data_IF_146169172762
#
_entry.id   IF_146169172762
#
_cell.length_a   1.000
_cell.length_b   1.000
_cell.length_c   1.000
_cell.angle_alpha   90.00
_cell.angle_beta   90.00
_cell.angle_gamma   90.00
#
_symmetry.space_group_name_H-M   'P 1'
#
loop_
_entity.id
_entity.type
_entity.pdbx_description
1 polymer ?
#
# COMPACT_ATOMS: atom_id res chain seq x y z
N UNK A 1 -29.88 -23.06 -56.83
CA UNK A 1 -28.92 -23.03 -55.41
C UNK A 1 -28.25 -24.36 -55.23
N UNK A 2 -26.90 -24.59 -55.20
CA UNK A 2 -26.43 -25.83 -55.10
C UNK A 2 -26.20 -25.95 -53.44
N UNK A 3 -27.06 -26.92 -53.44
CA UNK A 3 -26.67 -26.73 -51.95
C UNK A 3 -25.07 -27.78 -51.16
N UNK A 4 -23.95 -27.39 -52.33
CA UNK A 4 -22.88 -27.67 -51.72
C UNK A 4 -22.24 -26.11 -51.92
N UNK A 5 -22.89 -25.38 -52.22
CA UNK A 5 -22.30 -23.61 -51.88
C UNK A 5 -22.90 -23.31 -50.37
N UNK A 6 -24.06 -23.46 -50.25
CA UNK A 6 -24.52 -23.29 -48.90
C UNK A 6 -23.48 -24.11 -47.80
N UNK A 7 -23.30 -25.36 -48.20
CA UNK A 7 -22.24 -25.86 -46.79
C UNK A 7 -21.19 -25.63 -47.00
N UNK A 8 -20.47 -25.15 -48.03
CA UNK A 8 -19.21 -24.27 -47.70
C UNK A 8 -18.98 -22.85 -47.36
N UNK A 9 -20.13 -22.43 -47.55
CA UNK A 9 -20.29 -20.45 -47.01
C UNK A 9 -20.48 -21.15 -45.70
N UNK A 10 -21.33 -21.98 -45.24
CA UNK A 10 -21.49 -22.23 -43.51
C UNK A 10 -19.98 -22.86 -42.83
N UNK A 11 -19.19 -23.75 -43.67
CA UNK A 11 -17.74 -23.93 -43.36
C UNK A 11 -17.40 -23.17 -42.94
N UNK A 12 -16.84 -21.82 -44.10
CA UNK A 12 -16.23 -20.50 -43.89
C UNK A 12 -16.91 -19.73 -42.59
N UNK A 13 -18.03 -20.07 -42.26
CA UNK A 13 -18.95 -18.53 -41.41
C UNK A 13 -18.51 -19.79 -40.14
N UNK A 14 -18.07 -21.06 -39.71
CA UNK A 14 -17.96 -21.70 -39.03
C UNK A 14 -16.19 -21.40 -38.34
N UNK A 15 -15.40 -21.52 -39.42
CA UNK A 15 -14.02 -21.08 -39.35
C UNK A 15 -13.66 -19.39 -38.31
N UNK A 16 -14.73 -18.81 -39.42
CA UNK A 16 -14.05 -16.92 -38.92
C UNK A 16 -14.53 -17.05 -37.71
N UNK A 17 -15.59 -18.04 -37.17
CA UNK A 17 -16.59 -17.42 -35.98
C UNK A 17 -15.48 -17.95 -34.64
N UNK A 18 -14.97 -19.64 -34.99
CA UNK A 18 -13.63 -19.89 -33.97
C UNK A 18 -12.34 -18.84 -34.49
N UNK A 19 -11.68 -18.32 -35.47
CA UNK A 19 -10.85 -17.28 -35.06
C UNK A 19 -11.27 -15.83 -34.77
N UNK A 20 -12.48 -15.49 -34.26
CA UNK A 20 -12.33 -14.04 -33.86
C UNK A 20 -12.88 -14.82 -32.08
N UNK A 21 -13.17 -16.05 -31.64
CA UNK A 21 -12.84 -16.23 -30.24
C UNK A 21 -11.61 -16.29 -29.83
N UNK A 22 -10.45 -16.33 -30.59
CA UNK A 22 -9.18 -16.27 -29.82
C UNK A 22 -8.60 -15.32 -29.96
N UNK A 23 -9.14 -14.23 -30.28
CA UNK A 23 -8.58 -13.08 -29.81
C UNK A 23 -9.06 -12.48 -29.05
N UNK A 24 -9.62 -13.03 -28.33
CA UNK A 24 -9.94 -12.29 -26.76
C UNK A 24 -9.01 -12.57 -25.45
N UNK A 25 -7.92 -12.49 -26.27
CA UNK A 25 -6.76 -12.01 -25.42
C UNK A 25 -6.92 -10.33 -24.43
N UNK A 26 -7.66 -11.06 -23.45
CA UNK A 26 -7.70 -9.85 -22.31
C UNK A 26 -6.02 -9.88 -21.91
N UNK A 27 -5.80 -8.52 -22.34
CA UNK A 27 -4.61 -8.06 -22.46
C UNK A 27 -5.19 -7.48 -20.25
N UNK A 28 -4.56 -8.82 -19.76
CA UNK A 28 -4.79 -8.85 -18.23
C UNK A 28 -3.70 -7.39 -17.94
N UNK A 29 -3.97 -6.05 -17.89
CA UNK A 29 -3.53 -5.26 -16.75
C UNK A 29 -2.87 -5.65 -16.20
N UNK A 30 -1.41 -6.38 -16.52
CA UNK A 30 -0.85 -6.58 -15.27
C UNK A 30 -0.41 -5.28 -14.15
N UNK A 31 -0.84 -5.18 -13.58
CA UNK A 31 -0.94 -3.93 -12.65
C UNK A 31 0.83 -4.48 -12.04
N UNK A 32 1.75 -3.63 -12.19
CA UNK A 32 2.84 -3.72 -11.45
C UNK A 32 3.17 -4.76 -9.78
N UNK A 33 3.23 -5.32 -9.69
CA UNK A 33 3.52 -6.02 -8.85
C UNK A 33 3.96 -5.17 -7.59
N UNK A 34 3.36 -5.41 -6.45
CA UNK A 34 4.36 -4.14 -5.23
C UNK A 34 5.37 -4.57 -5.09
N UNK A 35 6.41 -4.19 -4.90
CA UNK A 35 7.97 -4.24 -4.90
C UNK A 35 8.03 -5.40 -3.90
N UNK A 36 8.30 -6.10 -3.59
CA UNK A 36 9.01 -6.80 -2.73
C UNK A 36 10.32 -6.87 -2.18
N UNK A 37 10.45 -6.25 -0.62
CA UNK A 37 11.65 -6.34 -0.24
C UNK A 37 11.48 -7.48 1.49
N UNK A 38 13.19 -7.37 1.14
CA UNK A 38 13.15 -8.72 2.49
C UNK A 38 14.68 -7.58 2.96
N UNK A 39 14.03 -7.71 4.66
CA UNK A 39 15.43 -6.87 5.59
C UNK A 39 15.01 -7.90 6.90
N UNK A 40 15.96 -8.46 7.11
CA UNK A 40 16.45 -8.42 9.07
C UNK A 40 16.87 -7.98 9.26
N UNK A 41 16.87 -7.17 10.40
CA UNK A 41 17.83 -5.96 10.88
C UNK A 41 17.05 -5.78 12.56
N UNK A 42 17.70 -6.24 13.63
CA UNK A 42 17.30 -6.68 14.78
C UNK A 42 18.61 -5.15 15.94
N UNK A 43 17.63 -4.15 16.65
CA UNK A 43 18.17 -3.50 17.38
C UNK A 43 18.90 -2.33 16.89
N UNK A 44 18.51 -2.07 15.71
CA UNK A 44 18.81 -1.01 15.04
C UNK A 44 18.65 0.53 14.64
N UNK A 45 18.73 1.43 14.82
CA UNK A 45 17.97 2.85 14.64
C UNK A 45 17.08 2.77 13.19
N UNK A 46 15.88 3.11 13.29
CA UNK A 46 14.72 3.60 12.60
C UNK A 46 14.96 3.69 10.96
N UNK A 47 16.57 5.27 11.26
CA UNK A 47 16.88 5.38 9.95
C UNK A 47 17.61 4.08 8.91
N UNK A 48 17.90 3.48 9.69
CA UNK A 48 18.89 1.96 8.34
C UNK A 48 17.65 1.45 7.80
N UNK A 49 16.96 1.03 8.83
CA UNK A 49 15.72 0.41 7.91
C UNK A 49 14.88 1.19 6.68
N UNK A 50 14.54 2.51 6.90
CA UNK A 50 13.96 3.36 6.21
C UNK A 50 15.00 3.02 4.91
N UNK A 51 16.93 3.63 4.81
CA UNK A 51 17.74 3.38 3.74
C UNK A 51 17.38 2.03 3.07
N UNK A 52 17.57 0.83 3.74
CA UNK A 52 17.29 -0.64 3.28
C UNK A 52 15.72 -0.46 2.08
N UNK A 53 14.94 -0.14 2.93
CA UNK A 53 13.48 0.09 2.17
C UNK A 53 13.63 0.88 1.09
N UNK A 54 14.05 2.17 0.79
CA UNK A 54 14.34 2.97 -0.40
C UNK A 54 15.23 2.37 -1.45
N UNK A 55 16.33 1.51 -0.77
CA UNK A 55 17.31 0.62 -1.45
C UNK A 55 16.56 -0.35 -2.92
N UNK A 56 15.76 -1.23 -1.88
CA UNK A 56 15.28 -2.07 -2.24
C UNK A 56 13.50 -2.20 -3.19
N UNK A 57 13.60 -1.21 -3.13
CA UNK A 57 11.91 -0.48 -3.13
C UNK A 57 12.35 1.04 -4.67
N UNK A 58 11.36 1.54 -4.78
CA UNK A 58 11.28 2.32 -5.85
C UNK A 58 10.39 4.13 -4.51
N UNK A 59 10.49 3.72 -3.00
CA UNK A 59 9.41 4.16 -2.34
C UNK A 59 10.34 5.31 -1.83
N UNK A 60 10.01 6.38 -1.18
CA UNK A 60 10.81 7.67 -0.96
C UNK A 60 10.01 8.11 0.04
N UNK A 61 10.79 8.35 0.99
CA UNK A 61 10.35 8.33 2.91
C UNK A 61 10.41 10.34 2.93
N UNK A 62 9.31 10.55 3.35
CA UNK A 62 9.23 12.05 3.64
C UNK A 62 9.27 11.93 5.21
N UNK A 63 9.76 12.71 6.36
CA UNK A 63 9.85 12.23 7.48
C UNK A 63 9.53 13.56 8.16
N UNK A 64 8.71 13.18 9.10
CA UNK A 64 8.17 14.94 9.94
C UNK A 64 9.64 14.89 11.01
N UNK A 65 10.19 16.51 10.87
CA UNK A 65 11.03 16.48 12.35
C UNK A 65 11.07 16.12 13.56
N UNK A 66 9.40 15.79 13.82
CA UNK A 66 8.92 15.56 15.50
C UNK A 66 9.15 13.85 14.78
N UNK A 67 9.76 13.39 14.15
CA UNK A 67 10.16 11.57 14.17
C UNK A 67 11.44 11.29 14.99
N UNK A 68 11.68 10.30 15.74
CA UNK A 68 13.20 10.36 16.28
C UNK A 68 13.48 8.79 15.23
N UNK A 69 14.31 9.34 14.37
CA UNK A 69 14.85 8.36 13.29
C UNK A 69 15.75 7.65 14.26
N UNK A 70 16.17 8.03 15.16
CA UNK A 70 17.83 7.54 15.82
C UNK A 70 16.76 6.29 17.07
N UNK A 71 15.53 6.26 17.08
CA UNK A 71 15.34 5.29 18.09
C UNK A 71 15.67 3.89 17.49
N UNK A 72 15.75 2.94 17.79
CA UNK A 72 15.91 1.56 17.83
C UNK A 72 14.23 0.56 17.66
N UNK A 73 14.73 -0.03 16.58
CA UNK A 73 13.53 -0.82 15.84
C UNK A 73 14.02 -2.01 15.37
N UNK A 74 13.58 -3.10 15.30
CA UNK A 74 13.13 -4.32 14.73
C UNK A 74 12.56 -4.65 13.34
N UNK A 75 13.10 -5.01 12.18
CA UNK A 75 11.92 -5.85 11.27
C UNK A 75 12.65 -7.00 10.68
N UNK A 76 11.78 -7.73 10.64
CA UNK A 76 12.30 -9.40 9.97
C UNK A 76 11.10 -9.14 8.82
N UNK A 77 11.56 -9.47 7.76
CA UNK A 77 10.62 -9.70 6.70
C UNK A 77 11.16 -10.28 5.68
N UNK A 78 10.47 -11.14 4.62
CA UNK A 78 11.21 -12.25 4.06
C UNK A 78 9.70 -12.19 2.24
N UNK A 79 10.87 -11.71 1.32
CA UNK A 79 9.51 -11.58 0.24
C UNK A 79 8.69 -10.38 0.63
N UNK A 80 8.36 -9.82 1.89
CA UNK A 80 7.23 -8.99 2.12
C UNK A 80 6.94 -8.02 1.05
N UNK A 81 5.39 -7.64 1.29
CA UNK A 81 5.52 -5.81 0.79
C UNK A 81 5.76 -4.44 1.83
N UNK A 82 6.03 -3.54 0.94
CA UNK A 82 7.11 -2.61 1.68
C UNK A 82 5.84 -2.19 3.35
N UNK A 83 4.75 -2.35 2.84
CA UNK A 83 3.51 -2.28 4.15
C UNK A 83 3.69 -3.25 5.39
N UNK A 84 4.29 -4.09 5.00
CA UNK A 84 4.36 -4.94 5.65
C UNK A 84 5.77 -4.77 6.87
N UNK A 85 7.09 -4.46 5.99
CA UNK A 85 8.37 -3.73 6.81
C UNK A 85 7.29 -2.81 7.60
N UNK A 86 7.10 -1.94 7.02
CA UNK A 86 6.44 -0.53 7.89
C UNK A 86 5.91 -0.69 8.58
N UNK A 87 4.73 -1.70 8.92
CA UNK A 87 3.65 -2.00 9.93
C UNK A 87 5.26 -2.47 11.10
N UNK A 88 5.77 -3.24 10.74
CA UNK A 88 6.83 -4.15 11.70
C UNK A 88 7.54 -2.95 11.92
N UNK A 89 8.62 -1.68 11.76
CA UNK A 89 9.03 -0.41 11.90
C UNK A 89 8.04 0.35 12.72
N UNK A 90 6.75 0.73 12.68
CA UNK A 90 6.16 1.39 14.06
C UNK A 90 5.86 0.73 14.79
N UNK A 91 5.94 -0.41 14.62
CA UNK A 91 5.85 -1.55 15.93
C UNK A 91 6.23 -0.98 17.35
N UNK A 92 5.22 -0.51 18.24
CA UNK A 92 6.03 -0.04 19.77
C UNK A 92 6.96 0.88 19.50
N UNK A 93 6.72 1.81 18.45
CA UNK A 93 7.38 3.36 18.59
C UNK A 93 6.02 4.53 18.15
N UNK A 94 6.54 5.71 18.35
CA UNK A 94 5.52 6.92 18.39
C UNK A 94 5.74 7.38 16.83
N UNK A 95 5.51 6.09 16.66
CA UNK A 95 5.23 6.91 14.77
C UNK A 95 4.46 6.02 13.89
N UNK A 96 3.70 7.13 13.05
CA UNK A 96 2.54 6.30 12.07
C UNK A 96 3.62 6.65 10.87
N UNK A 97 2.91 5.94 9.71
CA UNK A 97 2.98 6.07 8.46
C UNK A 97 2.21 5.65 7.88
N UNK A 98 2.17 6.77 6.52
CA UNK A 98 0.67 6.90 5.30
C UNK A 98 1.54 6.35 4.02
N UNK A 99 0.84 5.71 3.69
CA UNK A 99 1.56 5.32 2.10
C UNK A 99 0.50 6.32 0.97
N UNK A 100 1.57 7.13 0.03
CA UNK A 100 0.78 7.86 -0.95
C UNK A 100 1.09 7.83 -2.43
N UNK A 101 0.90 6.74 -3.18
CA UNK A 101 1.59 6.50 -4.34
C UNK A 101 3.15 5.69 -4.07
N UNK A 102 4.04 6.38 -4.28
CA UNK A 102 5.15 6.24 -4.03
C UNK A 102 6.07 6.98 -3.06
N UNK A 103 5.13 7.74 -1.92
CA UNK A 103 5.46 8.42 -0.94
C UNK A 103 5.54 7.90 0.78
N UNK A 104 6.30 7.33 1.19
CA UNK A 104 6.12 7.07 2.38
C UNK A 104 5.84 8.38 3.39
N UNK A 105 5.00 8.63 4.34
CA UNK A 105 5.13 9.99 5.48
C UNK A 105 5.15 9.12 6.29
N UNK A 106 6.04 9.61 7.19
CA UNK A 106 6.60 9.03 8.75
C UNK A 106 6.09 10.50 9.55
N UNK A 107 4.88 10.17 10.26
CA UNK A 107 4.27 11.19 11.39
C UNK A 107 4.54 10.99 13.14
N UNK A 108 5.24 11.57 13.86
CA UNK A 108 4.91 11.01 15.34
C UNK A 108 3.29 11.02 15.84
N UNK A 109 3.30 10.07 15.76
CA UNK A 109 1.54 10.48 17.04
C UNK A 109 2.07 10.56 18.01
N UNK A 110 1.52 12.06 17.77
CA UNK A 110 0.86 12.84 18.69
C UNK A 110 0.02 11.79 19.42
N UNK A 111 0.64 11.21 20.73
CA UNK A 111 -0.82 10.99 21.58
C UNK A 111 -1.34 11.88 21.73
N UNK A 112 -2.44 12.39 21.04
CA UNK A 112 -3.27 13.69 21.44
C UNK A 112 -3.85 12.11 22.57
N UNK A 113 -3.59 12.84 23.77
CA UNK A 113 -4.41 12.40 24.94
C UNK A 113 -5.81 13.56 24.00
N UNK A 114 -6.71 12.38 24.00
CA UNK A 114 -8.14 12.68 23.53
C UNK A 114 -8.00 13.68 24.97
N UNK A 115 -7.85 14.88 24.76
CA UNK A 115 -8.64 15.57 25.44
C UNK A 115 -9.92 15.71 24.81
N UNK A 116 -10.84 14.55 24.98
CA UNK A 116 -12.20 14.39 24.92
C UNK A 116 -12.22 15.99 25.24
N UNK A 117 -13.12 16.33 23.94
CA UNK A 117 -13.62 17.76 24.21
C UNK A 117 -14.66 17.77 25.82
N UNK A 118 -13.87 17.57 26.72
CA UNK A 118 -14.37 17.84 28.01
C UNK A 118 -15.53 19.11 27.84
N UNK A 119 -16.52 18.99 27.13
CA UNK A 119 -17.32 19.42 27.32
C UNK A 119 -17.78 20.01 28.55
N UNK A 120 -17.08 21.02 29.26
CA UNK A 120 -17.00 21.10 30.31
C UNK A 120 -18.01 22.20 29.93
N UNK A 121 -19.65 21.29 29.41
CA UNK A 121 -20.32 21.95 29.88
C UNK A 121 -19.92 22.60 31.43
N UNK A 122 -19.84 23.51 31.49
CA UNK A 122 -20.02 24.55 32.34
C UNK A 122 -21.36 24.82 32.90
N UNK A 123 -21.45 24.17 32.96
CA UNK A 123 -22.57 24.70 33.31
C UNK A 123 -22.23 25.93 34.06
N UNK A 124 -22.25 26.35 33.53
CA UNK A 124 -22.76 27.31 33.81
C UNK A 124 -23.46 27.54 34.34
N UNK A 125 -23.61 28.19 35.55
CA UNK A 125 -24.36 28.10 36.00
C UNK A 125 -24.61 29.31 36.51
N UNK A 126 -24.40 29.59 36.71
CA UNK A 126 -25.27 29.98 37.24
C UNK A 126 -25.36 30.61 36.99
N UNK A 127 -25.21 31.38 37.47
CA UNK A 127 -25.37 31.57 38.01
C UNK A 127 -25.57 31.90 38.61
N UNK A 128 -26.38 32.17 38.61
CA UNK A 128 -26.78 32.81 39.25
C UNK A 128 -27.08 32.70 39.57
N UNK A 129 -26.77 32.60 39.72
CA UNK A 129 -27.03 32.34 40.40
C UNK A 129 -27.69 32.80 40.78
#
# INVERSE_FOLDING_TARGET
>A
MNKKLILQIRSLYSLLFAVSLSLSSVAAFAQPAPPRITITMADVPMERVIDAIEKQSSYLFAIDTNVNISQKVSVSCTDASVETALTQMVKGTDVAYRIDASNVVLSAVRKEVSAQPRFVSGKVLDAQG
#
